data_IF_998038781682
#
_entry.id   IF_998038781682
#
_cell.length_a   1.000
_cell.length_b   1.000
_cell.length_c   1.000
_cell.angle_alpha   90.00
_cell.angle_beta   90.00
_cell.angle_gamma   90.00
#
_symmetry.space_group_name_H-M   'P 1'
#
loop_
_entity.id
_entity.type
_entity.pdbx_description
1 polymer ?
#
# COMPACT_ATOMS: atom_id res chain seq x y z
N UNK A 1 -18.71 11.91 -16.04
CA UNK A 1 -18.56 10.94 -15.22
C UNK A 1 -19.03 11.21 -14.00
N UNK A 2 -20.01 10.87 -13.10
CA UNK A 2 -20.62 11.59 -11.96
C UNK A 2 -19.30 10.22 -10.84
N UNK A 3 -18.42 11.01 -10.05
CA UNK A 3 -17.95 10.47 -9.16
C UNK A 3 -18.53 9.69 -7.75
N UNK A 4 -18.79 8.67 -8.20
CA UNK A 4 -19.59 7.40 -7.43
C UNK A 4 -19.26 7.73 -5.53
N UNK A 5 -19.52 8.45 -4.96
CA UNK A 5 -19.28 8.74 -3.96
C UNK A 5 -19.45 7.95 -2.73
N UNK A 6 -19.88 6.51 -3.22
CA UNK A 6 -19.22 5.25 -2.34
C UNK A 6 -17.85 4.97 -2.84
N UNK A 7 -17.80 5.21 -4.35
CA UNK A 7 -16.39 4.57 -4.65
C UNK A 7 -15.42 5.54 -4.20
N UNK A 8 -15.18 6.89 -4.12
CA UNK A 8 -13.90 7.82 -3.67
C UNK A 8 -14.10 7.04 -1.88
N UNK A 9 -15.27 6.88 -1.30
CA UNK A 9 -15.07 6.29 0.33
C UNK A 9 -14.35 4.83 0.49
N UNK A 10 -14.33 4.09 -0.50
CA UNK A 10 -13.77 2.87 -0.53
C UNK A 10 -12.27 3.14 -0.86
N UNK A 11 -11.85 3.98 -1.88
CA UNK A 11 -10.27 4.38 -2.23
C UNK A 11 -9.59 5.05 -1.67
N UNK A 12 -10.24 6.13 -0.47
CA UNK A 12 -10.05 6.79 0.67
C UNK A 12 -9.76 5.46 1.87
N UNK A 13 -11.14 4.52 2.15
CA UNK A 13 -10.51 3.81 3.18
C UNK A 13 -9.19 2.54 2.47
N UNK A 14 -9.10 2.36 1.67
CA UNK A 14 -7.62 0.94 1.26
C UNK A 14 -6.57 2.42 1.38
N UNK A 15 -6.33 3.93 0.67
CA UNK A 15 -5.13 4.55 1.13
C UNK A 15 -5.05 4.71 2.35
N UNK A 16 -6.15 5.11 3.32
CA UNK A 16 -5.52 5.22 4.71
C UNK A 16 -5.35 4.08 5.15
N UNK A 17 -5.61 2.51 5.42
CA UNK A 17 -4.88 1.80 5.43
C UNK A 17 -3.69 1.28 4.84
N UNK A 18 -3.01 1.45 3.32
CA UNK A 18 -2.06 1.70 3.45
C UNK A 18 -1.13 2.69 4.20
N UNK A 19 -1.45 3.50 4.23
CA UNK A 19 -0.55 4.52 4.98
C UNK A 19 -0.48 4.31 6.30
N UNK A 20 -1.03 3.89 6.94
CA UNK A 20 -1.26 3.08 8.32
C UNK A 20 -0.32 2.00 8.63
N UNK A 21 -0.42 0.93 8.18
CA UNK A 21 -0.23 -0.33 7.87
C UNK A 21 1.67 -0.84 6.91
N UNK A 22 1.41 -0.31 5.69
CA UNK A 22 2.19 -0.19 4.89
C UNK A 22 3.90 0.57 4.63
N UNK A 23 4.84 0.05 4.71
CA UNK A 23 5.83 0.23 4.87
C UNK A 23 6.10 2.01 4.31
N UNK A 24 7.04 3.16 4.75
CA UNK A 24 6.83 3.95 4.14
C UNK A 24 7.24 3.87 2.98
N UNK A 25 7.08 5.46 1.88
CA UNK A 25 7.20 5.30 0.58
C UNK A 25 6.79 3.95 -0.04
N UNK A 26 5.54 3.51 0.03
CA UNK A 26 4.95 2.84 -0.63
C UNK A 26 3.89 3.34 -1.69
N UNK A 27 3.50 4.41 -1.23
CA UNK A 27 2.32 4.58 -1.53
C UNK A 27 2.69 6.46 -2.00
N UNK A 28 2.52 7.06 -2.92
CA UNK A 28 2.98 8.71 -3.37
C UNK A 28 1.68 9.17 -2.59
N UNK A 29 1.97 10.71 -2.40
CA UNK A 29 1.05 11.73 -1.76
C UNK A 29 -0.37 11.77 -3.29
N UNK A 30 -1.25 12.19 -2.55
CA UNK A 30 -2.44 12.40 -3.68
C UNK A 30 -2.25 13.22 -4.68
N UNK A 31 -1.66 14.36 -5.00
CA UNK A 31 -0.70 15.78 -6.00
C UNK A 31 0.02 14.29 -6.56
N UNK A 32 1.04 13.46 -6.22
CA UNK A 32 1.91 13.29 -7.10
C UNK A 32 1.56 11.93 -7.41
N UNK A 33 -0.11 11.25 -6.73
CA UNK A 33 -0.90 10.64 -7.52
C UNK A 33 -1.38 10.69 -8.81
N UNK A 34 -2.14 11.60 -8.75
CA UNK A 34 -2.47 12.74 -9.74
C UNK A 34 -1.58 13.13 -11.22
N UNK A 35 -0.37 13.57 -10.77
CA UNK A 35 0.19 14.16 -11.92
C UNK A 35 1.36 12.99 -12.27
N UNK A 36 1.27 12.05 -11.56
CA UNK A 36 2.29 10.53 -12.58
C UNK A 36 0.79 9.39 -12.94
N UNK A 37 -0.34 9.44 -12.36
CA UNK A 37 -1.04 8.10 -13.30
C UNK A 37 -2.41 9.52 -13.63
N UNK A 38 -2.81 10.03 -13.28
CA UNK A 38 -3.83 11.11 -13.25
C UNK A 38 -4.92 11.72 -12.59
N UNK A 39 -6.08 12.17 -12.48
CA UNK A 39 -6.63 12.78 -11.02
C UNK A 39 -8.40 11.72 -11.64
N UNK A 40 -8.65 10.88 -12.18
CA UNK A 40 -9.71 9.99 -12.27
C UNK A 40 -9.18 8.75 -11.07
N UNK A 41 -10.65 8.38 -10.89
CA UNK A 41 -10.75 7.37 -9.38
C UNK A 41 -10.27 5.89 -10.34
N UNK A 42 -9.93 5.60 -11.49
CA UNK A 42 -9.43 4.34 -11.88
C UNK A 42 -8.04 4.65 -12.27
N UNK A 43 -7.18 5.73 -11.96
CA UNK A 43 -5.83 6.18 -11.62
C UNK A 43 -5.19 6.30 -9.87
N UNK A 44 -6.20 6.53 -9.40
CA UNK A 44 -5.89 6.57 -8.08
C UNK A 44 -6.19 4.90 -7.43
N UNK A 45 -6.66 4.48 -7.99
CA UNK A 45 -6.91 2.82 -7.79
C UNK A 45 -6.33 2.09 -8.17
N UNK A 46 -5.38 2.95 -9.96
CA UNK A 46 -3.90 1.96 -10.17
C UNK A 46 -2.77 2.29 -9.05
N UNK A 47 -2.48 3.59 -9.04
CA UNK A 47 -1.71 3.86 -7.67
C UNK A 47 -1.51 3.04 -6.29
N UNK A 48 -2.79 3.17 -5.90
CA UNK A 48 -2.71 1.84 -4.96
C UNK A 48 -2.33 0.30 -5.35
N UNK A 49 -3.28 -0.15 -6.45
CA UNK A 49 -2.94 -1.48 -6.76
C UNK A 49 -1.46 -1.47 -6.97
N UNK A 50 -0.32 -0.65 -7.41
CA UNK A 50 0.88 -0.76 -7.59
C UNK A 50 1.57 -0.47 -6.12
N UNK A 51 0.98 0.13 -5.04
CA UNK A 51 1.60 0.46 -3.45
C UNK A 51 1.17 -1.27 -2.82
N UNK A 52 0.35 -1.70 -3.12
CA UNK A 52 -0.16 -3.11 -2.55
C UNK A 52 0.97 -4.02 -3.22
N UNK A 53 1.18 -4.11 -4.30
CA UNK A 53 2.32 -4.96 -5.37
C UNK A 53 3.45 -4.65 -4.11
N UNK A 54 3.71 -3.32 -4.46
CA UNK A 54 5.66 -2.91 -3.91
C UNK A 54 5.28 -3.29 -2.50
N UNK A 55 4.45 -3.17 -1.64
CA UNK A 55 4.61 -3.81 -0.11
C UNK A 55 4.80 -5.35 -0.12
N UNK A 56 4.21 -5.66 -0.77
CA UNK A 56 4.09 -7.51 -0.65
C UNK A 56 5.44 -7.66 -0.93
N UNK A 57 6.36 -7.34 -1.98
CA UNK A 57 7.41 -7.68 -2.18
C UNK A 57 8.26 -7.12 -1.55
N UNK A 58 8.20 -6.19 -0.72
CA UNK A 58 9.62 -5.80 0.53
C UNK A 58 8.78 -6.72 1.52
N UNK A 59 7.95 -7.19 2.17
CA UNK A 59 8.00 -8.52 3.01
C UNK A 59 8.14 -9.65 2.85
N UNK A 60 8.41 -9.83 1.36
CA UNK A 60 8.61 -11.26 0.97
C UNK A 60 10.34 -10.69 0.95
N UNK A 61 10.71 -10.10 0.68
CA UNK A 61 12.22 -9.62 0.87
C UNK A 61 12.72 -9.80 2.46
N UNK A 62 12.28 -9.54 3.03
CA UNK A 62 12.55 -8.99 4.32
C UNK A 62 12.40 -10.20 4.91
N UNK A 63 13.48 -11.12 5.78
CA UNK A 63 13.93 -12.31 6.42
C UNK A 63 12.86 -12.01 7.77
N UNK A 64 11.74 -12.56 8.11
CA UNK A 64 10.82 -12.50 9.10
C UNK A 64 12.50 -13.17 10.15
N UNK A 65 12.51 -12.42 10.76
CA UNK A 65 13.93 -12.74 12.02
C UNK A 65 12.92 -14.04 12.42
N UNK A 66 14.00 -15.16 12.25
CA UNK A 66 13.72 -16.56 13.13
C UNK A 66 14.56 -16.29 13.87
N UNK A 67 13.67 -16.20 15.18
CA UNK A 67 14.12 -16.02 16.78
C UNK A 67 15.13 -17.07 16.52
N UNK A 68 16.24 -17.33 16.74
CA UNK A 68 17.01 -18.64 17.18
C UNK A 68 16.52 -19.53 18.20
N UNK A 69 16.30 -20.87 18.19
CA UNK A 69 15.36 -21.60 18.30
C UNK A 69 16.46 -21.77 19.42
N UNK A 70 16.00 -21.52 20.72
CA UNK A 70 16.70 -21.83 21.98
C UNK A 70 17.38 -22.74 22.55
N UNK A 71 18.69 -22.47 22.01
CA UNK A 71 19.80 -23.30 22.71
C UNK A 71 19.12 -24.29 23.91
N UNK A 72 18.97 -25.51 23.33
CA UNK A 72 18.93 -26.89 24.33
C UNK A 72 20.37 -26.80 25.05
N UNK A 73 20.48 -26.21 26.41
CA UNK A 73 22.21 -26.87 27.06
C UNK A 73 21.79 -28.31 27.62
N UNK A 74 22.34 -29.27 27.20
CA UNK A 74 22.51 -29.86 28.02
C UNK A 74 23.75 -30.33 28.88
#
# INVERSE_FOLDING_TARGET
MENDPACRAALRMIRATIEEHCPPGVLKSEEQVNGHYGPTLLDEAEALSVAIVATVERLSFEPRERTPAPSIKS
#
